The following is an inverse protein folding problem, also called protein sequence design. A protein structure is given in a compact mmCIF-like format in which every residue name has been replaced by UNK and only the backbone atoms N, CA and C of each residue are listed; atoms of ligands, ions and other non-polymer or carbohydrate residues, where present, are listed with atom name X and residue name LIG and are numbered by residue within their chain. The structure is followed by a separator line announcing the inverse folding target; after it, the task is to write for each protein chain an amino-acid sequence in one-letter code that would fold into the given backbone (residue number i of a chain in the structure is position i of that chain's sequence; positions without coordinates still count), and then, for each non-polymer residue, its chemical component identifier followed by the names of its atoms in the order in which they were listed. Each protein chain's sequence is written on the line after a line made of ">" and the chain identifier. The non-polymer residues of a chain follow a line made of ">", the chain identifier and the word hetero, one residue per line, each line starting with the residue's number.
data_IF_532989371103
#
_entry.id   IF_532989371103
#
_cell.length_a   1.000
_cell.length_b   1.000
_cell.length_c   1.000
_cell.angle_alpha   90.00
_cell.angle_beta   90.00
_cell.angle_gamma   90.00
#
_symmetry.space_group_name_H-M   'P 1'
#
loop_
_entity.id
_entity.type
_entity.pdbx_description
1 polymer ?
#
# COMPACT_ATOMS: atom_id res chain seq x y z
N UNK A 1 76.35 52.52 -15.22
CA UNK A 1 76.03 52.54 -14.10
C UNK A 1 75.19 53.42 -13.75
N UNK A 2 74.44 53.76 -12.15
CA UNK A 2 73.87 54.80 -11.53
C UNK A 2 72.57 55.23 -12.01
N UNK A 3 71.45 54.42 -11.18
CA UNK A 3 70.53 55.41 -10.24
C UNK A 3 69.11 56.04 -11.26
N UNK A 4 68.11 55.68 -10.57
CA UNK A 4 67.04 56.18 -9.71
C UNK A 4 66.05 57.69 -10.55
N UNK A 5 65.23 56.92 -10.30
CA UNK A 5 63.71 58.05 -10.15
C UNK A 5 62.52 58.53 -11.82
N UNK A 6 61.97 58.24 -11.66
CA UNK A 6 60.47 58.28 -11.29
C UNK A 6 60.14 59.63 -11.89
N UNK A 7 58.38 59.96 -12.38
CA UNK A 7 57.64 59.79 -11.94
C UNK A 7 56.13 59.81 -12.93
N UNK A 8 55.01 59.58 -11.81
CA UNK A 8 53.61 58.61 -12.66
C UNK A 8 52.78 59.88 -13.18
N UNK A 9 51.47 59.24 -13.76
CA UNK A 9 50.39 59.43 -13.26
C UNK A 9 49.10 59.34 -14.59
N UNK A 10 48.02 58.17 -14.45
CA UNK A 10 46.61 58.32 -14.59
C UNK A 10 46.19 58.52 -16.19
N UNK A 11 45.06 58.24 -16.30
CA UNK A 11 44.08 57.76 -16.23
C UNK A 11 43.22 56.31 -17.43
N UNK A 12 42.33 55.93 -16.05
CA UNK A 12 41.23 54.65 -16.99
C UNK A 12 40.71 55.53 -18.35
N UNK A 13 40.02 54.68 -19.25
CA UNK A 13 39.16 54.40 -20.09
C UNK A 13 38.95 53.22 -20.70
N UNK A 14 38.70 52.04 -20.60
CA UNK A 14 36.99 51.37 -20.79
C UNK A 14 37.46 50.89 -21.96
N UNK A 15 36.93 49.50 -22.32
CA UNK A 15 36.95 48.53 -22.85
C UNK A 15 36.76 47.23 -22.28
N UNK A 16 34.70 46.57 -22.85
CA UNK A 16 34.04 46.14 -22.51
C UNK A 16 34.48 44.19 -22.66
N UNK A 17 34.16 43.56 -21.72
CA UNK A 17 34.78 42.07 -22.28
C UNK A 17 33.01 41.34 -21.57
N UNK A 18 32.47 41.10 -22.72
CA UNK A 18 31.32 39.98 -22.60
C UNK A 18 31.55 39.00 -21.99
N UNK A 19 30.65 38.90 -20.43
CA UNK A 19 31.24 37.59 -19.10
C UNK A 19 29.51 37.17 -19.59
N UNK A 20 29.42 36.25 -20.66
CA UNK A 20 28.32 35.06 -20.58
C UNK A 20 28.20 34.37 -19.31
N UNK A 21 27.29 34.55 -18.53
CA UNK A 21 26.86 33.70 -17.01
C UNK A 21 25.90 33.14 -17.89
N UNK A 22 27.04 31.75 -17.79
CA UNK A 22 26.01 30.27 -18.23
C UNK A 22 25.41 29.89 -16.48
N UNK A 23 23.79 30.58 -16.70
CA UNK A 23 23.47 30.09 -15.01
C UNK A 23 23.18 28.45 -15.35
N UNK A 24 23.92 27.30 -15.27
CA UNK A 24 23.56 25.98 -15.06
C UNK A 24 22.11 25.70 -13.92
N UNK A 25 21.31 25.45 -13.97
CA UNK A 25 20.28 25.28 -13.67
C UNK A 25 20.25 23.95 -13.60
N UNK A 26 20.91 23.62 -12.55
CA UNK A 26 21.22 22.28 -12.38
C UNK A 26 18.75 21.92 -11.68
N UNK A 27 18.67 21.46 -12.85
CA UNK A 27 17.13 20.69 -13.08
C UNK A 27 17.34 19.47 -12.02
N UNK A 28 17.11 19.41 -10.68
CA UNK A 28 17.15 17.91 -9.91
C UNK A 28 15.53 17.72 -10.31
N UNK A 29 15.70 16.85 -11.64
CA UNK A 29 14.58 15.75 -11.64
C UNK A 29 14.27 14.96 -10.60
N UNK A 30 13.42 15.76 -10.02
CA UNK A 30 12.64 14.44 -8.76
C UNK A 30 11.80 13.22 -9.61
N UNK A 31 12.68 12.31 -10.68
CA UNK A 31 11.66 11.58 -10.87
C UNK A 31 11.06 10.73 -9.66
N UNK A 32 9.73 11.42 -9.63
CA UNK A 32 8.58 10.91 -9.06
C UNK A 32 8.35 9.63 -10.33
N UNK A 33 8.16 8.78 -9.82
CA UNK A 33 8.19 7.17 -11.00
C UNK A 33 6.95 7.49 -10.24
N UNK A 34 5.97 8.42 -10.84
CA UNK A 34 4.21 7.87 -10.96
C UNK A 34 4.07 7.19 -11.92
N UNK A 35 4.36 5.56 -11.38
CA UNK A 35 3.92 4.55 -12.49
C UNK A 35 2.24 4.69 -12.15
N UNK A 36 1.62 4.88 -13.37
CA UNK A 36 0.14 5.14 -13.39
C UNK A 36 -0.79 3.51 -13.07
N UNK A 37 -1.01 4.44 -12.05
CA UNK A 37 -2.34 3.25 -11.10
C UNK A 37 -3.62 3.41 -11.54
N UNK A 38 -3.93 2.20 -11.81
CA UNK A 38 -5.36 2.05 -12.72
C UNK A 38 -6.20 2.61 -11.29
N UNK A 39 -6.32 2.28 -10.50
CA UNK A 39 -7.28 2.41 -9.33
C UNK A 39 -8.87 1.94 -9.68
N UNK A 40 -8.64 0.98 -10.70
CA UNK A 40 -10.10 0.51 -11.18
C UNK A 40 -10.74 -0.79 -10.26
N UNK A 41 -10.30 -0.96 -9.26
CA UNK A 41 -11.42 -1.75 -8.41
C UNK A 41 -12.56 -1.95 -8.92
N UNK A 42 -13.10 -2.81 -9.00
CA UNK A 42 -14.95 -2.62 -9.43
C UNK A 42 -15.72 -3.16 -8.37
N UNK A 43 -15.19 -4.20 -7.54
CA UNK A 43 -16.26 -5.35 -7.06
C UNK A 43 -16.24 -4.72 -5.00
N UNK A 44 -16.97 -4.44 -4.42
CA UNK A 44 -17.57 -4.08 -3.37
C UNK A 44 -16.54 -3.09 -2.28
N UNK A 45 -15.81 -1.61 -3.69
CA UNK A 45 -15.18 -1.16 -3.29
C UNK A 45 -14.63 -0.62 -1.82
N UNK A 46 -15.94 -0.12 -1.47
CA UNK A 46 -16.56 1.08 -0.19
C UNK A 46 -16.23 -0.21 1.13
N UNK A 47 -16.87 -1.09 0.91
CA UNK A 47 -16.26 -2.51 2.08
C UNK A 47 -14.85 -2.49 2.13
N UNK A 48 -14.64 -2.96 1.28
CA UNK A 48 -12.72 -2.81 1.12
C UNK A 48 -11.88 -1.68 1.54
N UNK A 49 -12.44 -0.49 1.86
CA UNK A 49 -11.60 0.57 1.82
C UNK A 49 -12.70 1.53 2.84
N UNK A 50 -13.09 0.43 3.59
CA UNK A 50 -14.01 1.08 5.10
C UNK A 50 -14.70 2.25 4.87
N UNK A 51 -15.21 2.78 3.44
CA UNK A 51 -15.59 4.03 2.97
C UNK A 51 -17.40 4.00 2.80
N UNK A 52 -17.81 2.49 3.27
CA UNK A 52 -19.57 2.10 3.26
C UNK A 52 -19.99 2.61 4.91
N UNK A 53 -21.39 2.57 4.61
CA UNK A 53 -21.84 2.95 5.91
C UNK A 53 -21.87 2.69 6.68
N UNK A 54 -21.59 1.54 6.91
CA UNK A 54 -21.24 0.26 8.03
C UNK A 54 -20.05 0.28 8.80
N UNK A 55 -18.56 1.03 8.02
CA UNK A 55 -17.77 0.69 8.65
C UNK A 55 -17.44 1.30 10.05
N UNK A 56 -18.25 2.51 10.39
CA UNK A 56 -17.51 2.60 11.97
C UNK A 56 -18.25 1.52 12.87
N UNK A 57 -18.82 0.00 12.24
CA UNK A 57 -19.81 -0.85 12.85
C UNK A 57 -18.67 -1.67 13.29
N UNK A 58 -17.44 -1.47 12.12
CA UNK A 58 -16.25 -2.63 12.65
C UNK A 58 -15.89 -2.42 14.13
N UNK A 59 -15.62 -3.49 14.82
CA UNK A 59 -15.49 -3.61 15.70
C UNK A 59 -13.63 -4.37 15.76
N UNK A 60 -13.31 -2.52 16.06
CA UNK A 60 -11.97 -2.49 16.50
C UNK A 60 -11.07 -3.01 17.86
N UNK A 61 -12.08 -3.33 18.83
CA UNK A 61 -11.93 -3.45 19.84
C UNK A 61 -11.78 -4.37 20.11
N UNK A 62 -12.30 -5.45 19.89
CA UNK A 62 -12.38 -7.47 20.18
C UNK A 62 -11.40 -7.92 18.69
N UNK A 63 -10.12 -7.61 18.73
CA UNK A 63 -9.47 -8.08 18.15
C UNK A 63 -9.57 -10.41 18.27
N UNK A 64 -10.22 -10.59 17.31
CA UNK A 64 -10.31 -12.43 17.42
C UNK A 64 -9.16 -12.56 16.66
N UNK A 65 -8.23 -13.97 17.70
CA UNK A 65 -7.46 -14.70 17.31
C UNK A 65 -7.97 -15.93 16.40
N UNK A 66 -7.06 -16.28 15.00
CA UNK A 66 -7.35 -17.08 14.01
C UNK A 66 -6.24 -17.58 13.73
N UNK A 67 -6.54 -18.61 12.86
CA UNK A 67 -5.65 -19.14 11.93
C UNK A 67 -5.83 -19.18 10.47
N UNK A 68 -5.86 -19.81 9.55
CA UNK A 68 -6.37 -19.41 8.12
C UNK A 68 -7.38 -20.74 8.00
N UNK A 69 -7.25 -21.83 8.54
CA UNK A 69 -8.40 -22.72 8.40
C UNK A 69 -9.36 -22.49 8.97
N UNK A 70 -9.64 -21.78 10.41
CA UNK A 70 -10.61 -21.19 11.11
C UNK A 70 -11.02 -19.98 10.49
N UNK A 71 -10.25 -19.04 9.69
CA UNK A 71 -10.89 -18.12 8.73
C UNK A 71 -11.69 -18.85 7.64
N UNK A 72 -11.49 -19.98 7.04
CA UNK A 72 -12.16 -21.12 5.91
C UNK A 72 -13.33 -21.25 6.71
N UNK A 73 -13.74 -21.13 8.16
CA UNK A 73 -14.64 -22.10 8.80
C UNK A 73 -15.59 -21.17 9.16
N UNK A 74 -15.45 -19.48 8.62
CA UNK A 74 -16.37 -18.35 8.82
C UNK A 74 -18.01 -18.76 8.03
N UNK A 75 -18.82 -19.01 8.85
CA UNK A 75 -20.33 -19.16 8.13
C UNK A 75 -20.43 -18.29 7.15
N UNK A 76 -20.62 -18.10 5.78
CA UNK A 76 -21.19 -17.24 4.56
C UNK A 76 -22.50 -17.69 4.63
N UNK A 77 -23.42 -17.17 5.23
CA UNK A 77 -24.86 -16.11 5.49
C UNK A 77 -25.31 -15.49 4.40
N UNK A 78 -24.56 -15.18 3.37
CA UNK A 78 -25.11 -14.25 1.99
C UNK A 78 -23.65 -14.81 0.67
N UNK A 79 -24.37 -14.72 -0.25
CA UNK A 79 -23.68 -14.98 -1.80
C UNK A 79 -23.69 -13.51 -1.86
N UNK A 80 -22.10 -13.29 -1.75
CA UNK A 80 -20.98 -12.80 -2.51
C UNK A 80 -21.66 -12.47 -4.08
N UNK A 81 -22.14 -12.88 -4.80
CA UNK A 81 -22.23 -12.72 -6.38
C UNK A 81 -23.75 -12.14 -6.58
N UNK A 82 -24.36 -11.44 -5.36
CA UNK A 82 -25.47 -11.03 -5.63
C UNK A 82 -25.41 -9.31 -5.53
N UNK A 83 -25.65 -8.57 -6.28
CA UNK A 83 -25.32 -7.45 -5.82
C UNK A 83 -25.82 -6.62 -5.13
N UNK A 84 -27.63 -6.88 -4.93
CA UNK A 84 -28.53 -6.73 -3.60
C UNK A 84 -27.87 -6.94 -1.98
N UNK A 85 -26.72 -7.74 -1.82
CA UNK A 85 -26.23 -8.14 -1.12
C UNK A 85 -24.39 -7.65 -0.93
N UNK A 86 -24.18 -6.45 -1.57
CA UNK A 86 -22.83 -5.53 -1.29
C UNK A 86 -22.90 -4.74 -0.36
N UNK A 87 -23.83 -4.50 0.51
CA UNK A 87 -23.88 -3.75 1.75
C UNK A 87 -22.39 -4.70 2.85
N UNK A 88 -22.00 -4.13 3.78
CA UNK A 88 -20.96 -4.92 5.05
C UNK A 88 -21.99 -5.81 5.59
N UNK A 89 -21.69 -7.08 5.51
CA UNK A 89 -22.50 -8.24 6.29
C UNK A 89 -21.94 -8.32 8.02
N UNK A 90 -22.34 -9.01 8.71
CA UNK A 90 -22.00 -8.77 10.29
C UNK A 90 -20.40 -9.91 10.81
N UNK A 91 -20.18 -10.65 9.69
CA UNK A 91 -18.79 -11.35 9.59
C UNK A 91 -17.78 -10.21 9.13
N UNK A 92 -18.46 -9.25 8.35
CA UNK A 92 -17.05 -8.53 7.72
C UNK A 92 -17.63 -7.14 8.87
N UNK A 93 -17.75 -7.21 9.87
CA UNK A 93 -17.72 -6.73 11.28
C UNK A 93 -16.60 -6.83 12.16
N UNK A 94 -16.12 -7.78 11.92
CA UNK A 94 -15.19 -8.26 12.48
C UNK A 94 -13.46 -8.22 12.25
N UNK A 95 -12.93 -8.02 13.21
CA UNK A 95 -11.40 -7.43 12.83
C UNK A 95 -10.78 -9.21 13.38
N UNK A 96 -9.84 -9.72 12.50
CA UNK A 96 -8.84 -10.83 12.69
C UNK A 96 -7.97 -10.79 13.16
N UNK A 97 -6.69 -11.24 14.11
CA UNK A 97 -5.34 -11.59 13.75
C UNK A 97 -5.11 -13.00 13.29
N UNK A 98 -3.93 -13.37 12.59
CA UNK A 98 -3.71 -14.41 11.97
C UNK A 98 -2.05 -14.14 12.40
N UNK A 99 -1.34 -15.37 13.60
CA UNK A 99 -0.02 -15.21 13.92
C UNK A 99 0.35 -16.17 13.61
N UNK A 100 2.10 -15.75 13.42
CA UNK A 100 2.93 -16.71 12.66
C UNK A 100 2.80 -17.85 11.91
N UNK A 101 2.07 -16.85 10.66
CA UNK A 101 1.89 -17.00 9.48
C UNK A 101 3.39 -16.19 8.48
N UNK A 102 2.96 -17.26 7.45
CA UNK A 102 4.08 -16.63 6.21
C UNK A 102 3.19 -15.79 4.90
N UNK A 103 4.10 -15.03 4.31
CA UNK A 103 3.55 -14.58 2.83
C UNK A 103 4.73 -15.30 1.65
N UNK A 104 3.47 -16.15 0.72
CA UNK A 104 4.14 -17.36 0.04
C UNK A 104 4.33 -16.57 -1.62
N UNK A 105 3.55 -15.31 -1.95
CA UNK A 105 3.75 -14.54 -2.89
C UNK A 105 2.74 -12.93 -2.87
N UNK A 106 3.28 -12.43 -3.56
CA UNK A 106 2.84 -11.00 -3.30
C UNK A 106 2.18 -10.47 -4.95
N UNK A 107 1.45 -10.39 -5.36
CA UNK A 107 1.38 -9.33 -6.49
C UNK A 107 0.87 -8.23 -6.37
N UNK A 108 1.43 -7.07 -6.92
CA UNK A 108 1.36 -5.84 -6.96
C UNK A 108 0.20 -4.95 -8.13
N UNK A 109 -0.98 -4.77 -7.72
CA UNK A 109 -2.19 -4.83 -8.43
C UNK A 109 -2.11 -3.76 -8.87
N UNK A 110 -0.85 -3.19 -9.58
CA UNK A 110 -0.89 -1.40 -10.00
C UNK A 110 -2.02 -1.00 -11.25
N UNK A 111 -2.00 -2.42 -12.09
CA UNK A 111 -2.81 -2.29 -13.18
C UNK A 111 -4.57 -2.58 -13.05
N UNK A 112 -4.85 -2.93 -12.07
CA UNK A 112 -5.86 -3.33 -11.52
C UNK A 112 -6.71 -1.78 -10.12
N UNK A 113 -6.99 -2.71 -8.80
CA UNK A 113 -7.28 -1.73 -8.02
C UNK A 113 -6.12 -0.94 -7.20
N UNK A 114 -5.06 -1.35 -7.20
CA UNK A 114 -3.59 -0.74 -7.01
C UNK A 114 -3.41 -1.60 -5.05
N UNK A 115 -3.80 -2.40 -5.23
CA UNK A 115 -3.55 -3.22 -3.79
C UNK A 115 -2.88 -4.48 -3.87
N UNK A 116 -1.46 -4.07 -2.72
CA UNK A 116 -0.81 -5.35 -2.55
C UNK A 116 -1.39 -6.67 -2.25
N UNK A 117 -1.71 -7.63 -3.10
CA UNK A 117 -2.26 -8.85 -2.85
C UNK A 117 -1.45 -9.59 -2.11
N UNK A 118 -1.19 -9.97 -0.92
CA UNK A 118 -0.52 -10.98 -0.25
C UNK A 118 -1.33 -12.40 -0.14
N UNK A 119 -0.60 -13.90 -0.44
CA UNK A 119 -1.12 -15.22 -0.24
C UNK A 119 -0.63 -15.53 1.03
N UNK A 120 -1.42 -15.08 2.10
CA UNK A 120 -0.94 -15.59 3.48
C UNK A 120 -1.04 -17.20 3.55
N UNK A 121 -0.11 -17.45 4.20
CA UNK A 121 0.11 -19.37 4.18
C UNK A 121 -0.22 -19.43 5.89
N UNK A 122 -0.35 -20.96 5.99
CA UNK A 122 -0.17 -21.53 7.35
C UNK A 122 -0.74 -22.68 7.19
N UNK A 123 0.41 -23.14 7.38
CA UNK A 123 0.40 -24.90 6.76
C UNK A 123 0.34 -24.80 5.24
N UNK A 124 -0.30 -25.96 4.73
CA UNK A 124 -0.79 -26.12 3.59
C UNK A 124 -1.61 -25.45 3.13
N UNK A 125 -2.91 -24.12 3.99
CA UNK A 125 -4.06 -23.71 3.56
C UNK A 125 -3.09 -22.07 3.47
N UNK A 126 -4.27 -21.53 2.43
CA UNK A 126 -3.90 -19.96 1.86
C UNK A 126 -5.32 -19.18 1.95
N UNK A 127 -4.64 -18.08 2.13
CA UNK A 127 -6.18 -17.23 2.03
C UNK A 127 -5.22 -15.85 1.45
N UNK A 128 -6.01 -15.13 1.61
CA UNK A 128 -6.01 -12.93 0.51
C UNK A 128 -6.10 -12.45 1.85
N UNK A 129 -4.86 -11.65 2.12
CA UNK A 129 -4.71 -10.25 2.38
C UNK A 129 -4.78 -9.14 1.76
N UNK A 130 -5.25 -8.06 1.60
CA UNK A 130 -4.52 -6.93 0.74
C UNK A 130 -4.01 -5.81 1.53
N UNK A 131 -3.14 -4.69 0.72
CA UNK A 131 -2.99 -3.79 1.86
C UNK A 131 -3.25 -2.48 0.97
N UNK A 132 -4.49 -1.56 0.96
CA UNK A 132 -5.36 -0.77 0.04
C UNK A 132 -4.38 0.31 -0.37
N UNK A 133 -4.50 0.76 -1.25
CA UNK A 133 -3.37 1.89 -1.70
C UNK A 133 -4.01 3.33 -1.36
N UNK A 134 -2.75 3.92 -0.39
CA UNK A 134 -3.22 5.01 0.02
C UNK A 134 -3.07 6.14 -0.94
N UNK A 135 -2.20 6.32 -2.67
CA UNK A 135 -2.50 6.63 -3.42
C UNK A 135 -3.30 6.73 -4.40
N UNK A 136 -4.11 5.42 -4.25
CA UNK A 136 -5.26 5.70 -5.43
C UNK A 136 -6.50 7.09 -4.89
N UNK A 137 -7.04 7.86 -5.84
CA UNK A 137 -8.13 8.89 -5.22
C UNK A 137 -9.29 8.26 -4.93
N UNK A 138 -9.74 7.35 -5.41
CA UNK A 138 -10.71 6.61 -4.36
C UNK A 138 -10.50 6.70 -3.34
N UNK A 139 -9.54 6.25 -2.44
CA UNK A 139 -9.01 5.28 -1.58
C UNK A 139 -8.91 6.60 -0.32
N UNK A 140 -8.59 8.04 -0.73
CA UNK A 140 -8.22 9.45 -0.12
C UNK A 140 -9.47 9.76 1.04
N UNK A 141 -10.39 9.19 0.75
CA UNK A 141 -11.92 9.78 1.68
C UNK A 141 -12.23 8.53 2.76
N UNK A 142 -10.95 7.06 2.65
CA UNK A 142 -11.41 6.08 3.84
C UNK A 142 -11.18 7.09 4.93
N UNK A 143 -11.41 6.84 5.81
CA UNK A 143 -11.23 7.29 7.34
C UNK A 143 -10.14 6.55 7.85
N UNK A 144 -9.26 4.94 7.02
CA UNK A 144 -8.42 4.67 7.74
C UNK A 144 -7.05 4.45 6.73
N UNK A 145 -7.18 5.84 5.55
CA UNK A 145 -6.12 6.07 4.79
C UNK A 145 -4.57 6.61 5.72
N UNK A 146 -4.33 6.51 6.56
CA UNK A 146 -3.14 7.00 7.86
C UNK A 146 -3.07 5.20 8.19
N UNK A 147 -3.76 4.27 8.29
CA UNK A 147 -3.46 3.13 8.25
C UNK A 147 -3.36 1.91 6.84
N UNK A 148 -3.69 2.74 5.99
CA UNK A 148 -2.88 2.14 4.46
C UNK A 148 -1.52 2.56 4.69
N UNK A 149 -1.62 4.11 4.45
CA UNK A 149 -0.18 4.60 4.38
C UNK A 149 0.88 3.52 5.63
N UNK A 150 0.19 3.59 6.96
CA UNK A 150 1.03 2.93 7.72
C UNK A 150 2.07 1.53 7.41
N UNK A 151 0.59 0.64 6.77
CA UNK A 151 1.03 -0.64 6.76
C UNK A 151 1.38 -0.77 5.07
N UNK A 152 1.34 -0.03 4.20
CA UNK A 152 2.02 -0.30 2.82
C UNK A 152 3.30 0.34 3.59
N UNK A 153 4.07 1.66 4.53
CA UNK A 153 5.33 2.11 4.74
C UNK A 153 6.05 0.67 5.31
N UNK A 154 5.16 0.04 6.19
CA UNK A 154 5.82 -0.92 7.13
C UNK A 154 6.26 -1.90 6.14
N UNK A 155 5.75 -2.84 4.87
CA UNK A 155 5.80 -3.39 4.22
C UNK A 155 6.59 -3.33 2.81
N UNK A 156 6.45 -2.20 2.52
CA UNK A 156 7.71 -2.25 1.12
C UNK A 156 8.82 -2.07 1.07
N UNK A 157 9.57 -2.25 1.98
CA UNK A 157 11.30 -2.42 2.25
C UNK A 157 11.20 -4.11 2.12
N UNK A 158 10.05 -4.86 2.28
CA UNK A 158 10.15 -6.08 2.22
C UNK A 158 10.11 -7.18 0.59
N UNK A 159 9.40 -6.10 -0.47
CA UNK A 159 9.28 -6.51 -1.64
C UNK A 159 10.18 -6.72 -2.48
N UNK A 160 11.38 -5.84 -2.07
CA UNK A 160 12.69 -5.78 -2.92
C UNK A 160 13.35 -6.98 -2.55
N UNK A 161 14.32 -7.90 -3.58
CA UNK A 161 14.02 -9.02 -3.53
C UNK A 161 13.49 -10.05 -2.49
N UNK A 162 12.14 -9.87 -2.79
CA UNK A 162 11.29 -10.95 -2.02
C UNK A 162 11.10 -11.25 -0.58
N UNK A 163 12.12 -10.23 0.21
CA UNK A 163 12.29 -10.58 1.41
C UNK A 163 11.10 -10.74 2.73
N UNK A 164 9.99 -10.49 2.34
CA UNK A 164 8.59 -10.82 2.86
C UNK A 164 9.07 -12.49 3.10
N UNK A 165 9.25 -13.51 1.94
CA UNK A 165 9.90 -14.67 2.10
C UNK A 165 10.35 -15.32 3.51
N UNK A 166 11.62 -14.58 3.99
CA UNK A 166 12.49 -14.96 5.29
C UNK A 166 11.92 -14.30 6.35
N UNK A 167 10.46 -13.85 6.20
CA UNK A 167 10.03 -13.80 7.40
C UNK A 167 9.06 -14.13 8.05
N UNK A 168 8.44 -14.12 9.11
CA UNK A 168 7.19 -14.66 9.95
C UNK A 168 6.23 -13.39 10.55
N UNK A 169 5.59 -13.77 10.45
CA UNK A 169 4.28 -12.68 10.42
C UNK A 169 3.17 -12.50 11.34
N UNK A 170 3.15 -11.77 12.11
CA UNK A 170 1.42 -11.72 12.73
C UNK A 170 0.93 -10.36 11.97
N UNK A 171 -0.36 -10.60 11.07
CA UNK A 171 -1.41 -10.17 10.18
C UNK A 171 -2.34 -9.71 10.34
N UNK A 172 -2.91 -8.17 11.15
CA UNK A 172 -4.49 -8.15 11.71
C UNK A 172 -5.01 -7.16 10.75
N UNK A 173 -6.50 -7.78 10.26
CA UNK A 173 -7.47 -7.43 8.84
C UNK A 173 -8.59 -7.15 9.63
N UNK A 174 -9.51 -6.89 9.19
CA UNK A 174 -11.14 -6.67 8.73
C UNK A 174 -11.20 -8.19 8.00
N UNK A 175 -12.37 -8.87 8.00
CA UNK A 175 -12.79 -9.83 7.40
C UNK A 175 -13.77 -9.13 6.41
N UNK A 176 -13.44 -9.93 4.84
CA UNK A 176 -13.75 -9.86 4.00
C UNK A 176 -14.20 -11.00 3.00
N UNK A 177 -15.24 -10.79 2.65
CA UNK A 177 -15.37 -12.17 1.41
C UNK A 177 -15.82 -11.41 0.13
N UNK A 178 -15.20 -11.36 -0.74
CA UNK A 178 -15.35 -11.21 -2.47
C UNK A 178 -15.58 -11.90 -3.12
N UNK A 179 -16.44 -11.96 -4.25
CA UNK A 179 -17.32 -12.74 -5.18
C UNK A 179 -16.24 -13.51 -5.73
N UNK A 180 -16.41 -14.77 -5.78
CA UNK A 180 -15.05 -15.62 -6.18
C UNK A 180 -14.90 -15.16 -7.78
N UNK A 181 -13.74 -14.72 -7.83
CA UNK A 181 -12.82 -14.39 -9.14
C UNK A 181 -11.55 -15.65 -9.48
N UNK A 182 -10.50 -15.21 -10.55
CA UNK A 182 -9.08 -16.11 -10.85
C UNK A 182 -8.43 -15.49 -9.77
N UNK A 183 -8.61 -15.24 -8.33
CA UNK A 183 -7.65 -14.93 -7.41
C UNK A 183 -6.88 -16.11 -6.96
N UNK A 184 -5.30 -15.58 -7.02
CA UNK A 184 -4.73 -16.19 -6.46
C UNK A 184 -4.46 -16.35 -5.08
N UNK A 185 -4.29 -17.94 -4.42
CA UNK A 185 -4.43 -18.16 -2.91
C UNK A 185 -5.68 -18.00 -2.25
N UNK A 186 -6.52 -17.70 -2.96
CA UNK A 186 -8.36 -17.96 -1.92
C UNK A 186 -8.54 -18.69 -0.83
N UNK A 187 -9.06 -18.45 0.00
CA UNK A 187 -9.15 -19.61 0.81
C UNK A 187 -10.40 -20.33 0.01
N UNK A 188 -9.88 -21.78 -0.15
CA UNK A 188 -11.14 -22.80 -0.79
C UNK A 188 -12.18 -22.89 -0.27
N UNK A 189 -12.63 -22.73 1.35
CA UNK A 189 -13.32 -23.07 1.92
C UNK A 189 -14.54 -22.28 1.54
N UNK A 190 -14.11 -20.88 1.51
CA UNK A 190 -15.35 -20.05 1.81
C UNK A 190 -15.07 -18.36 1.18
N UNK A 191 -13.77 -18.14 0.87
CA UNK A 191 -13.18 -17.33 -0.08
C UNK A 191 -12.73 -16.25 0.83
N UNK A 192 -12.65 -16.17 2.50
CA UNK A 192 -12.88 -14.70 2.96
C UNK A 192 -11.34 -14.94 2.97
N UNK A 193 -11.14 -13.14 3.21
CA UNK A 193 -9.54 -12.49 3.01
C UNK A 193 -9.65 -11.45 4.46
N UNK A 194 -8.51 -11.03 4.62
CA UNK A 194 -8.54 -9.96 5.01
C UNK A 194 -8.34 -9.05 4.40
N UNK A 195 -9.38 -7.64 4.10
CA UNK A 195 -9.06 -6.50 3.50
C UNK A 195 -10.17 -5.28 4.16
N UNK A 196 -9.64 -4.58 4.86
CA UNK A 196 -8.29 -4.58 4.75
C UNK A 196 -7.40 -5.14 5.49
N UNK A 197 -6.24 -5.41 5.57
CA UNK A 197 -5.08 -5.61 6.49
C UNK A 197 -4.58 -3.81 7.39
N UNK A 198 -4.67 -4.18 8.39
CA UNK A 198 -4.67 -2.81 9.50
C UNK A 198 -3.30 -3.06 10.33
N UNK A 199 -2.58 -4.03 10.29
CA UNK A 199 -1.50 -4.38 10.66
C UNK A 199 -0.71 -5.90 10.57
N UNK A 200 0.56 -5.10 10.02
CA UNK A 200 1.65 -6.50 9.85
C UNK A 200 2.72 -6.56 10.74
N UNK A 201 2.95 -7.32 11.62
CA UNK A 201 3.97 -7.26 12.42
C UNK A 201 5.46 -8.57 12.29
N UNK A 202 6.32 -8.25 12.02
CA UNK A 202 7.63 -8.90 11.27
C UNK A 202 8.19 -9.46 12.48
N UNK A 203 8.52 -10.74 12.29
CA UNK A 203 9.41 -11.64 13.58
C UNK A 203 10.00 -11.99 12.44
#
# INVERSE_FOLDING_TARGET
>A
MATRKKKPKKKVLGGALLALLSLTFAGNSLTSEDTFRACNGKERWDVKTLQDRAASEVDYDNISPATVETMGQIPLNFNPNVEAEFFRHPEEKKVYRIKNCKISLVKNESSADGDYHLVIKQGTITMIGEIPDYHCQNNRQSPAIEVFKKVRTDFQPLLTGKRYRNHTFDITGVAFFDPPHNQTGRNKINGVELHPILEIKIH
#
